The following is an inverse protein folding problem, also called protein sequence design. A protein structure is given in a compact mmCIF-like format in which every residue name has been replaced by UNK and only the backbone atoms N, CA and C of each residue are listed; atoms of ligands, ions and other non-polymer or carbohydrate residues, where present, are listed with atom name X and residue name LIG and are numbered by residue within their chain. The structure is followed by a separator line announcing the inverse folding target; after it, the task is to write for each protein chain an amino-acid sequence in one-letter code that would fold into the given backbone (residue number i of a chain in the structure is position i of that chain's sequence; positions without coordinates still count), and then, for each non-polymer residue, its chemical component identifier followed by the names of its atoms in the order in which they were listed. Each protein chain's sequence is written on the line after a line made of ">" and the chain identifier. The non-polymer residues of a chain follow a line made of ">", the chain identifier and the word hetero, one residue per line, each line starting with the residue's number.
data_IF_094951183230
#
_entry.id   IF_094951183230
#
_cell.length_a   1.000
_cell.length_b   1.000
_cell.length_c   1.000
_cell.angle_alpha   90.00
_cell.angle_beta   90.00
_cell.angle_gamma   90.00
#
_symmetry.space_group_name_H-M   'P 1'
#
loop_
_entity.id
_entity.type
_entity.pdbx_description
1 polymer ?
#
# COMPACT_ATOMS: atom_id res chain seq x y z
N UNK A 1 10.06 2.08 9.49
CA UNK A 1 8.78 2.05 9.59
C UNK A 1 8.51 3.52 8.83
N UNK A 2 6.82 3.25 8.73
CA UNK A 2 6.71 4.61 8.02
C UNK A 2 6.81 6.09 9.45
N UNK A 3 7.57 7.03 9.58
CA UNK A 3 8.12 8.13 10.32
C UNK A 3 7.56 9.22 10.10
N UNK A 4 6.76 10.02 10.97
CA UNK A 4 6.95 10.93 10.21
C UNK A 4 7.50 12.37 11.51
N UNK A 5 8.72 12.58 11.41
CA UNK A 5 9.22 12.93 12.90
C UNK A 5 8.17 14.51 13.33
N UNK A 6 7.55 14.98 12.74
CA UNK A 6 6.41 15.73 12.91
C UNK A 6 5.12 15.78 12.13
N UNK A 7 3.77 15.87 12.66
CA UNK A 7 2.57 16.45 11.64
C UNK A 7 3.23 17.71 11.05
N UNK A 8 2.86 18.05 9.26
CA UNK A 8 3.24 18.77 8.67
C UNK A 8 2.09 19.93 9.07
N UNK A 9 2.40 20.83 9.03
CA UNK A 9 1.42 21.92 9.29
C UNK A 9 0.70 22.25 7.63
N UNK A 10 -0.62 22.94 7.79
CA UNK A 10 -1.29 23.31 6.93
C UNK A 10 -0.56 23.84 5.96
N UNK A 11 0.16 24.71 6.19
CA UNK A 11 1.15 25.68 5.44
C UNK A 11 2.61 25.02 4.52
N UNK A 12 2.69 23.67 5.67
CA UNK A 12 3.70 22.63 4.58
C UNK A 12 2.95 21.80 3.42
N UNK A 13 1.72 22.19 3.19
CA UNK A 13 1.00 20.59 2.95
C UNK A 13 0.37 21.89 1.50
N UNK A 14 0.76 20.67 0.41
CA UNK A 14 -0.14 21.64 -1.05
C UNK A 14 -1.18 20.47 -0.80
N UNK A 15 -2.49 20.73 -1.25
CA UNK A 15 -3.74 19.66 -2.11
C UNK A 15 -3.91 19.92 -3.26
N UNK A 16 -3.38 18.75 -3.84
CA UNK A 16 -3.64 18.68 -5.40
C UNK A 16 -4.16 17.43 -5.91
N UNK A 17 -5.64 18.04 -7.00
CA UNK A 17 -6.10 17.37 -7.26
C UNK A 17 -5.25 16.65 -8.57
N UNK A 18 -5.21 15.32 -8.86
CA UNK A 18 -4.38 14.76 -9.62
C UNK A 18 -5.15 12.92 -9.69
N UNK A 19 -5.13 12.90 -11.34
CA UNK A 19 -5.56 11.51 -11.68
C UNK A 19 -4.38 10.29 -11.21
N UNK A 20 -3.64 10.51 -10.69
CA UNK A 20 -2.40 9.76 -9.86
C UNK A 20 -2.75 9.29 -8.63
N UNK A 21 -3.58 9.13 -8.56
CA UNK A 21 -4.74 8.29 -7.46
C UNK A 21 -5.08 7.13 -7.68
N UNK A 22 -4.80 6.03 -7.49
CA UNK A 22 -5.46 4.66 -8.07
C UNK A 22 -6.57 4.60 -6.69
N UNK A 23 -7.95 4.28 -7.80
CA UNK A 23 -8.73 4.13 -6.19
C UNK A 23 -8.75 2.79 -5.65
N UNK A 24 -9.46 2.90 -4.36
CA UNK A 24 -9.75 1.66 -3.07
C UNK A 24 -9.91 0.90 -4.62
N UNK A 25 -9.49 -0.63 -4.63
CA UNK A 25 -10.08 -1.65 -5.52
C UNK A 25 -11.00 -2.85 -4.56
N UNK A 26 -11.00 -2.60 -2.99
CA UNK A 26 -11.56 -3.32 -1.88
C UNK A 26 -12.57 -2.64 -1.66
N UNK A 27 -13.40 -3.05 -1.21
CA UNK A 27 -14.72 -2.53 0.18
C UNK A 27 -13.97 -2.53 1.48
N UNK A 28 -14.89 -2.34 2.64
CA UNK A 28 -13.85 -2.00 3.60
C UNK A 28 -14.39 -3.90 4.38
N UNK A 29 -15.48 -4.31 4.05
CA UNK A 29 -15.83 -5.57 4.27
C UNK A 29 -14.78 -6.86 4.14
N UNK A 30 -14.48 -6.76 2.49
CA UNK A 30 -13.81 -8.16 2.18
C UNK A 30 -11.93 -7.11 2.30
N UNK A 31 -11.65 -6.10 2.74
CA UNK A 31 -10.45 -5.54 3.28
C UNK A 31 -9.93 -6.48 4.57
N UNK A 32 -11.20 -6.14 5.47
CA UNK A 32 -10.94 -7.20 6.75
C UNK A 32 -11.33 -8.27 6.52
N UNK A 33 -11.77 -8.80 5.71
CA UNK A 33 -11.47 -10.62 5.40
C UNK A 33 -10.50 -10.80 5.57
N UNK A 34 -9.63 -10.14 4.05
CA UNK A 34 -8.02 -10.38 3.96
C UNK A 34 -7.27 -9.95 4.88
N UNK A 35 -7.41 -9.24 5.26
CA UNK A 35 -6.64 -8.81 6.66
C UNK A 35 -6.47 -9.99 7.94
N UNK A 36 -7.67 -10.23 8.41
CA UNK A 36 -7.62 -11.21 8.98
C UNK A 36 -7.09 -12.59 8.68
N UNK A 37 -7.66 -12.84 7.48
CA UNK A 37 -6.69 -14.11 6.56
C UNK A 37 -5.05 -14.40 6.64
N UNK A 38 -4.52 -13.01 6.32
CA UNK A 38 -3.74 -12.94 6.32
C UNK A 38 -3.00 -13.39 7.74
N UNK A 39 -3.29 -12.18 8.83
CA UNK A 39 -2.81 -12.06 10.20
C UNK A 39 -2.45 -13.83 10.29
N UNK A 40 -4.45 -14.65 10.58
CA UNK A 40 -3.96 -15.92 10.78
C UNK A 40 -3.00 -16.41 10.00
N UNK A 41 -2.30 -16.21 8.79
CA UNK A 41 -1.19 -17.08 8.08
C UNK A 41 -0.08 -16.73 9.16
N UNK A 42 0.45 -15.50 9.10
CA UNK A 42 1.73 -15.03 9.57
C UNK A 42 1.84 -15.61 11.47
N UNK A 43 0.49 -15.68 11.54
CA UNK A 43 0.87 -16.36 13.32
C UNK A 43 0.73 -18.02 12.78
N UNK A 44 -0.01 -18.70 12.20
CA UNK A 44 0.21 -19.79 12.14
C UNK A 44 2.03 -19.70 11.68
N UNK A 45 2.43 -19.14 10.82
CA UNK A 45 4.12 -19.56 10.17
C UNK A 45 4.84 -19.38 11.50
N UNK A 46 4.62 -19.11 12.94
CA UNK A 46 5.71 -18.59 13.71
C UNK A 46 5.84 -19.46 14.89
N UNK A 47 4.53 -20.26 14.87
CA UNK A 47 5.28 -22.05 15.59
C UNK A 47 3.83 -21.72 16.43
N UNK A 48 3.02 -23.33 16.43
CA UNK A 48 2.15 -24.06 16.46
C UNK A 48 1.28 -24.11 18.33
N UNK A 49 2.42 -23.60 18.96
CA UNK A 49 2.65 -23.92 20.25
C UNK A 49 1.78 -23.58 21.42
N UNK A 50 1.01 -22.31 21.22
CA UNK A 50 0.10 -21.95 22.32
C UNK A 50 -0.54 -21.05 21.78
N UNK A 51 -1.75 -20.66 20.86
CA UNK A 51 -2.58 -20.47 20.25
C UNK A 51 -3.85 -20.82 20.41
N UNK A 52 -4.62 -20.96 21.47
CA UNK A 52 -5.77 -22.05 21.91
C UNK A 52 -6.53 -20.63 21.67
N UNK A 53 -8.08 -20.87 20.84
CA UNK A 53 -8.95 -19.71 20.91
C UNK A 53 -8.88 -18.74 20.54
N UNK A 54 -7.93 -18.20 19.39
CA UNK A 54 -7.64 -16.81 18.29
C UNK A 54 -8.77 -16.81 18.11
N UNK A 55 -8.77 -15.51 18.56
CA UNK A 55 -10.20 -14.61 18.20
C UNK A 55 -9.11 -13.33 17.49
N UNK A 56 -9.86 -12.85 16.13
CA UNK A 56 -8.76 -12.00 15.33
C UNK A 56 -9.74 -10.97 14.76
N UNK A 57 -10.21 -9.84 15.73
CA UNK A 57 -10.98 -8.41 15.03
C UNK A 57 -10.36 -7.11 14.51
N UNK A 58 -10.49 -7.31 12.96
CA UNK A 58 -10.04 -5.93 13.01
C UNK A 58 -11.20 -4.66 12.73
N UNK A 59 -11.00 -3.78 13.18
CA UNK A 59 -12.00 -2.68 13.32
C UNK A 59 -10.77 -1.50 12.45
N UNK A 60 -11.98 -0.96 11.80
CA UNK A 60 -11.09 -0.02 10.55
C UNK A 60 -11.62 1.69 11.07
N UNK A 61 -10.43 1.98 11.43
CA UNK A 61 -10.14 3.52 11.56
C UNK A 61 -10.73 4.54 10.61
N UNK A 62 -11.55 6.00 11.48
CA UNK A 62 -12.01 6.46 10.08
C UNK A 62 -10.75 7.06 9.93
N UNK A 63 -11.16 7.38 8.85
CA UNK A 63 -10.11 8.64 7.74
C UNK A 63 -9.49 7.62 6.70
N UNK A 64 -8.43 7.97 5.73
CA UNK A 64 -7.68 7.40 4.62
C UNK A 64 -6.34 7.76 4.58
N UNK A 65 -5.73 7.18 4.18
CA UNK A 65 -4.24 6.54 4.05
C UNK A 65 -3.94 6.94 3.18
N UNK A 66 -3.43 7.87 2.39
CA UNK A 66 -2.22 7.91 1.04
C UNK A 66 -0.77 7.81 1.47
N UNK A 67 -0.10 6.62 0.98
CA UNK A 67 0.96 5.98 0.92
C UNK A 67 1.66 6.77 -0.65
N UNK A 68 2.60 7.92 -0.40
CA UNK A 68 3.10 8.37 -1.68
C UNK A 68 4.67 7.33 -2.22
N UNK A 69 4.53 7.53 -3.54
CA UNK A 69 5.34 6.41 -4.05
C UNK A 69 6.11 7.08 -5.24
N UNK A 70 7.09 7.09 -5.68
CA UNK A 70 7.90 7.81 -6.95
C UNK A 70 7.93 6.34 -8.14
N UNK A 71 7.67 6.74 -8.78
CA UNK A 71 7.47 6.04 -9.95
C UNK A 71 8.45 6.23 -11.09
N UNK A 72 9.19 5.47 -11.28
CA UNK A 72 10.29 5.91 -12.51
C UNK A 72 9.73 4.64 -13.41
N UNK A 73 10.34 5.82 -14.53
CA UNK A 73 10.15 4.93 -16.24
C UNK A 73 11.41 4.76 -16.84
N UNK A 74 12.12 3.85 -17.21
CA UNK A 74 12.97 2.91 -17.58
C UNK A 74 12.67 2.37 -19.36
N UNK A 75 13.56 2.81 -20.05
CA UNK A 75 13.26 2.22 -21.35
C UNK A 75 13.83 2.99 -22.87
N UNK A 76 13.21 1.68 -23.54
CA UNK A 76 14.11 2.51 -24.74
C UNK A 76 12.72 1.97 -25.96
N UNK A 77 12.32 3.12 -26.93
CA UNK A 77 11.23 2.75 -27.81
C UNK A 77 9.87 2.37 -26.85
N UNK A 78 9.10 1.63 -27.30
CA UNK A 78 8.05 1.43 -27.23
C UNK A 78 8.08 0.26 -25.58
N UNK A 79 9.45 -0.30 -25.34
CA UNK A 79 10.11 -0.97 -23.71
C UNK A 79 9.96 0.29 -22.72
N UNK A 80 8.90 0.04 -21.91
CA UNK A 80 8.90 1.16 -20.49
C UNK A 80 9.02 -0.26 -19.53
N UNK A 81 9.65 -0.06 -18.83
CA UNK A 81 10.08 -0.75 -17.40
C UNK A 81 9.41 0.06 -16.15
N UNK A 82 9.30 -0.37 -15.10
CA UNK A 82 8.56 0.52 -13.88
C UNK A 82 9.48 0.41 -13.02
N UNK A 83 9.99 1.14 -11.87
CA UNK A 83 10.50 0.98 -10.75
C UNK A 83 10.01 1.78 -10.17
N UNK A 84 9.52 1.48 -8.66
CA UNK A 84 8.87 1.93 -7.25
C UNK A 84 9.71 2.50 -6.54
N UNK A 85 9.63 3.71 -5.69
CA UNK A 85 10.27 3.84 -4.32
C UNK A 85 9.35 4.57 -3.93
N UNK A 86 9.32 3.57 -2.29
CA UNK A 86 8.35 4.20 -1.71
C UNK A 86 8.82 5.93 -0.80
N UNK A 87 8.32 6.78 -1.30
CA UNK A 87 8.82 8.26 -1.03
C UNK A 87 8.69 8.35 0.85
N UNK A 88 8.49 7.87 1.38
CA UNK A 88 8.70 8.17 2.79
C UNK A 88 9.79 7.38 3.45
N UNK A 89 9.95 6.12 2.84
CA UNK A 89 10.98 4.98 3.44
C UNK A 89 12.06 4.94 2.61
N UNK A 90 11.76 5.84 1.27
CA UNK A 90 13.20 6.14 0.37
C UNK A 90 13.85 4.28 0.19
N UNK A 91 12.56 3.45 0.01
CA UNK A 91 13.47 2.07 -0.74
C UNK A 91 12.47 1.68 -1.13
N UNK A 92 13.32 0.69 -2.51
CA UNK A 92 12.64 0.35 -3.48
C UNK A 92 11.52 -0.97 -3.29
N UNK A 93 10.00 -0.74 -3.43
CA UNK A 93 9.29 -1.43 -3.55
C UNK A 93 9.11 -2.59 -4.46
N UNK A 94 8.54 -3.93 -3.64
CA UNK A 94 8.63 -5.23 -4.28
C UNK A 94 7.66 -5.42 -5.54
N UNK A 95 7.36 -6.61 -6.20
CA UNK A 95 7.36 -6.77 -7.11
C UNK A 95 5.36 -6.81 -7.26
N UNK A 96 4.92 -6.76 -6.23
CA UNK A 96 3.71 -6.23 -5.87
C UNK A 96 2.99 -5.18 -5.70
N UNK A 97 3.97 -4.28 -5.03
CA UNK A 97 3.44 -2.85 -5.37
C UNK A 97 3.68 -2.19 -7.09
N UNK A 98 4.73 -3.16 -7.26
CA UNK A 98 5.57 -2.76 -9.33
C UNK A 98 4.14 -3.24 -10.23
N UNK A 99 3.81 -4.36 -9.86
CA UNK A 99 2.48 -4.80 -10.47
C UNK A 99 1.06 -4.05 -10.80
N UNK A 100 0.88 -3.78 -9.49
CA UNK A 100 -0.61 -3.09 -8.81
C UNK A 100 -0.66 -2.07 -9.62
N UNK A 101 0.98 -0.92 -9.22
CA UNK A 101 1.29 0.26 -10.42
C UNK A 101 1.01 0.13 -11.98
N UNK A 102 1.45 -0.73 -12.56
CA UNK A 102 1.73 -1.27 -13.91
C UNK A 102 0.82 -1.47 -14.36
N UNK A 103 -0.57 -2.32 -13.59
CA UNK A 103 -1.76 -2.51 -14.07
C UNK A 103 -2.79 -1.55 -14.06
N UNK A 104 -2.32 -0.45 -13.15
CA UNK A 104 -3.48 0.51 -12.55
C UNK A 104 -2.98 1.66 -14.16
N UNK A 105 -1.36 2.11 -14.43
CA UNK A 105 -1.68 2.74 -15.34
C UNK A 105 -1.63 2.54 -16.57
N UNK A 106 -1.30 1.20 -17.42
CA UNK A 106 -1.78 0.32 -17.96
C UNK A 106 -3.49 0.45 -18.46
N UNK A 107 -4.63 0.62 -17.15
CA UNK A 107 -6.10 0.82 -17.51
C UNK A 107 -6.09 2.21 -17.48
N UNK A 108 -5.36 3.42 -17.34
CA UNK A 108 -5.57 4.62 -17.35
C UNK A 108 -5.75 5.14 -18.99
N UNK A 109 -5.54 4.18 -19.93
CA UNK A 109 -5.23 3.98 -21.67
C UNK A 109 -6.50 4.41 -21.75
#
# INVERSE_FOLDING_TARGET
>A
LYHFEHVPLASDVIVLDSRNCPPARLDDTQATELLIAKFRRVLFSRGFFRLRALQLAAEPLPGEIHIPYWVGFRGHGSNARLEVIDAVRRRFEGAKVRRLLTDWLASIN
#
